data_IF_883608930730
#
_entry.id   IF_883608930730
#
_cell.length_a   1.000
_cell.length_b   1.000
_cell.length_c   1.000
_cell.angle_alpha   90.00
_cell.angle_beta   90.00
_cell.angle_gamma   90.00
#
_symmetry.space_group_name_H-M   'P 1'
#
loop_
_entity.id
_entity.type
_entity.pdbx_description
1 polymer ?
#
# COMPACT_ATOMS: atom_id res chain seq x y z
N UNK A 1 37.23 3.33 22.66
CA UNK A 1 35.27 3.08 22.46
C UNK A 1 35.42 4.69 21.50
N UNK A 2 34.77 3.64 20.23
CA UNK A 2 34.17 4.77 19.48
C UNK A 2 32.98 5.34 20.12
N UNK A 3 32.58 6.82 20.04
CA UNK A 3 31.31 7.20 20.46
C UNK A 3 30.24 6.84 19.56
N UNK A 4 29.41 6.84 19.87
CA UNK A 4 28.12 6.63 19.60
C UNK A 4 27.75 8.47 18.68
N UNK A 5 27.11 7.89 17.53
CA UNK A 5 27.54 9.29 16.40
C UNK A 5 26.17 10.16 17.38
N UNK A 6 26.31 11.38 17.47
CA UNK A 6 25.98 12.42 17.96
C UNK A 6 24.40 12.28 17.48
N UNK A 7 24.05 12.43 16.08
CA UNK A 7 22.79 11.91 16.11
C UNK A 7 21.99 10.86 16.38
N UNK A 8 22.44 9.94 17.17
CA UNK A 8 20.81 8.83 17.70
C UNK A 8 21.36 9.23 19.18
N UNK A 9 22.31 9.93 19.93
CA UNK A 9 22.49 9.59 21.18
C UNK A 9 20.85 10.10 22.20
N UNK A 10 20.24 10.50 21.71
CA UNK A 10 19.09 11.30 21.52
C UNK A 10 17.77 10.14 21.36
N UNK A 11 17.70 8.90 20.63
CA UNK A 11 17.21 7.76 20.88
C UNK A 11 17.37 6.79 22.05
N UNK A 12 18.45 6.59 22.44
CA UNK A 12 18.47 5.83 23.63
C UNK A 12 18.64 6.87 25.04
N UNK A 13 18.49 8.15 25.11
CA UNK A 13 18.49 8.80 25.64
C UNK A 13 16.73 8.79 26.30
N UNK A 14 15.97 9.13 25.36
CA UNK A 14 14.62 8.94 25.41
C UNK A 14 13.90 7.17 25.85
N UNK A 15 15.23 5.94 25.80
CA UNK A 15 14.83 4.70 26.03
C UNK A 15 14.45 4.17 25.00
N UNK A 16 14.14 4.58 23.41
CA UNK A 16 12.98 4.07 22.71
C UNK A 16 14.06 2.98 21.86
N UNK A 17 15.64 2.83 22.11
CA UNK A 17 17.05 2.21 21.94
C UNK A 17 17.58 1.76 22.39
N UNK A 18 17.77 0.30 23.38
CA UNK A 18 18.80 -0.09 23.99
C UNK A 18 20.62 0.64 23.67
N UNK A 19 21.26 1.30 24.66
CA UNK A 19 22.80 2.08 24.36
C UNK A 19 23.59 0.52 23.33
N UNK A 20 23.32 -0.86 24.02
CA UNK A 20 23.93 -1.73 23.43
C UNK A 20 23.59 -2.29 21.97
N UNK A 21 22.31 -2.51 21.91
CA UNK A 21 22.09 -2.20 20.40
C UNK A 21 21.77 -1.09 19.43
N UNK A 22 21.71 -0.18 19.73
CA UNK A 22 22.34 1.02 18.93
C UNK A 22 23.93 1.16 18.34
N UNK A 23 24.76 0.52 19.55
CA UNK A 23 26.31 -0.17 18.96
C UNK A 23 26.47 -1.40 18.30
N UNK A 24 25.72 -2.22 18.13
CA UNK A 24 25.19 -3.20 17.47
C UNK A 24 25.25 -2.84 15.72
N UNK A 25 23.97 -2.08 16.15
CA UNK A 25 23.68 -1.44 14.67
C UNK A 25 24.39 -1.08 13.86
N UNK A 26 25.07 0.25 14.82
CA UNK A 26 26.31 0.84 13.86
C UNK A 26 27.17 -0.25 13.53
N UNK A 27 27.81 -0.88 14.35
CA UNK A 27 29.11 -2.04 14.01
C UNK A 27 28.13 -2.92 12.60
N UNK A 28 27.03 -3.18 12.58
CA UNK A 28 26.50 -3.53 11.54
C UNK A 28 26.28 -3.33 9.97
N UNK A 29 26.03 -1.39 10.43
CA UNK A 29 25.51 -0.81 9.38
C UNK A 29 27.52 -0.30 8.50
N UNK A 30 28.07 -0.50 9.61
CA UNK A 30 29.89 -0.39 8.71
C UNK A 30 30.43 -1.67 8.19
N UNK A 31 29.90 -2.92 8.48
CA UNK A 31 30.37 -4.22 7.58
C UNK A 31 29.47 -4.39 6.57
N UNK A 32 28.02 -3.71 6.93
CA UNK A 32 27.51 -4.22 5.61
C UNK A 32 27.48 -2.61 4.47
N UNK A 33 27.97 -2.09 4.98
CA UNK A 33 27.88 -0.84 4.12
C UNK A 33 26.19 -0.12 3.99
N UNK A 34 25.68 -0.38 4.50
CA UNK A 34 23.98 -0.23 4.57
C UNK A 34 23.77 1.27 5.28
N UNK A 35 23.14 1.89 4.97
CA UNK A 35 22.55 3.36 5.56
C UNK A 35 22.19 2.87 7.32
N UNK A 36 22.77 3.66 8.02
CA UNK A 36 22.20 3.23 9.74
C UNK A 36 20.79 3.09 9.84
N UNK A 37 19.65 4.42 9.30
CA UNK A 37 18.57 4.57 9.20
C UNK A 37 17.78 3.33 8.83
N UNK A 38 18.11 2.71 7.88
CA UNK A 38 17.41 1.47 7.43
C UNK A 38 17.90 0.07 8.33
N UNK A 39 18.38 0.02 9.34
CA UNK A 39 18.68 -0.75 10.42
C UNK A 39 18.11 -0.58 11.29
N UNK A 40 17.85 0.94 12.04
CA UNK A 40 16.95 1.19 12.75
C UNK A 40 15.68 1.20 12.36
N UNK A 41 15.22 1.60 11.49
CA UNK A 41 13.99 0.97 10.99
C UNK A 41 13.26 -0.16 11.39
N UNK A 42 14.93 -1.28 10.80
CA UNK A 42 14.45 -2.47 10.86
C UNK A 42 14.69 -2.97 12.54
N UNK A 43 14.97 -2.58 13.04
CA UNK A 43 15.12 -2.82 14.58
C UNK A 43 13.79 -2.51 15.18
N UNK A 44 13.06 -1.76 14.36
CA UNK A 44 11.42 -1.37 14.74
C UNK A 44 11.18 -0.01 16.02
N UNK A 45 12.82 1.00 15.42
CA UNK A 45 13.02 2.41 15.80
C UNK A 45 11.79 2.98 15.24
N UNK A 46 10.53 3.92 15.38
CA UNK A 46 9.61 4.32 14.68
C UNK A 46 10.52 5.63 13.78
N UNK A 47 9.33 6.24 12.90
CA UNK A 47 9.64 6.86 11.64
C UNK A 47 9.79 8.17 12.17
N UNK A 48 8.97 8.45 12.99
CA UNK A 48 8.79 10.06 13.51
C UNK A 48 10.02 9.94 14.65
N UNK A 49 10.19 9.25 15.59
CA UNK A 49 11.45 9.32 16.42
C UNK A 49 12.91 9.80 15.69
N UNK A 50 13.24 8.74 14.68
CA UNK A 50 14.14 8.81 13.90
C UNK A 50 14.41 10.26 13.60
N UNK A 51 13.24 10.70 12.30
CA UNK A 51 13.00 11.79 11.93
C UNK A 51 13.05 13.61 12.98
N UNK A 52 12.84 13.11 13.96
CA UNK A 52 13.01 13.95 15.14
C UNK A 52 14.07 14.12 15.76
N UNK A 53 14.83 13.26 15.73
CA UNK A 53 16.21 13.17 16.29
C UNK A 53 17.38 13.73 15.09
N UNK A 54 17.12 13.54 13.48
CA UNK A 54 17.65 14.16 12.53
C UNK A 54 17.64 16.00 12.44
N UNK A 55 16.18 16.05 12.76
CA UNK A 55 16.27 17.58 13.08
C UNK A 55 16.37 18.00 14.40
N UNK A 56 16.69 17.58 15.32
CA UNK A 56 17.48 17.59 16.51
C UNK A 56 19.21 18.13 16.15
N UNK A 57 19.59 17.23 15.20
CA UNK A 57 20.98 17.48 14.98
C UNK A 57 21.23 18.38 13.77
N UNK A 58 20.47 18.34 12.78
CA UNK A 58 20.86 18.68 11.71
C UNK A 58 19.93 20.53 11.53
N UNK A 59 19.02 20.75 12.65
CA UNK A 59 18.01 21.85 12.90
C UNK A 59 17.90 22.42 11.33
N UNK A 60 17.70 21.71 10.86
CA UNK A 60 16.75 21.19 9.39
C UNK A 60 15.40 20.57 9.18
N UNK A 61 13.86 20.98 9.23
CA UNK A 61 12.62 20.73 9.01
C UNK A 61 12.90 19.08 8.42
N UNK A 62 11.85 18.60 8.84
CA UNK A 62 12.15 16.75 8.46
C UNK A 62 10.64 16.92 7.24
N UNK A 63 10.66 16.04 6.72
CA UNK A 63 9.80 15.38 5.97
C UNK A 63 9.10 14.32 5.30
N UNK A 64 8.25 13.80 6.06
CA UNK A 64 7.71 12.13 5.92
C UNK A 64 7.27 11.83 4.27
N UNK A 65 7.39 11.07 3.84
CA UNK A 65 6.97 10.47 2.71
C UNK A 65 5.46 10.56 2.55
N UNK A 66 5.47 11.04 2.02
CA UNK A 66 3.70 11.28 1.11
C UNK A 66 3.75 11.13 -0.31
N UNK A 67 2.70 10.29 -0.75
CA UNK A 67 2.36 10.04 -1.99
C UNK A 67 1.93 11.22 -2.77
N UNK A 68 1.13 12.09 -2.07
CA UNK A 68 0.59 13.20 -2.68
C UNK A 68 1.39 14.36 -3.03
N UNK A 69 2.84 14.25 -2.85
CA UNK A 69 3.64 15.46 -2.70
C UNK A 69 4.35 15.40 -4.26
N UNK A 70 4.04 16.43 -4.89
CA UNK A 70 3.99 16.70 -6.14
C UNK A 70 5.43 17.43 -6.36
N UNK A 71 6.58 17.10 -6.84
CA UNK A 71 7.61 18.04 -7.70
C UNK A 71 7.24 19.02 -9.02
N UNK A 72 7.47 20.13 -9.06
CA UNK A 72 7.46 20.93 -10.13
C UNK A 72 8.22 20.21 -11.42
N UNK A 73 7.57 20.23 -12.56
CA UNK A 73 7.83 19.40 -13.81
C UNK A 73 9.56 20.06 -14.71
N UNK A 74 9.50 21.49 -14.52
CA UNK A 74 10.24 22.30 -14.69
C UNK A 74 11.25 21.87 -13.92
N UNK A 75 11.36 21.46 -12.69
CA UNK A 75 12.62 20.83 -11.82
C UNK A 75 13.66 19.74 -12.01
N UNK A 76 12.22 18.72 -11.95
CA UNK A 76 12.34 17.23 -12.99
C UNK A 76 13.23 17.25 -14.01
N UNK A 77 12.96 18.11 -14.94
CA UNK A 77 13.58 17.96 -16.02
C UNK A 77 14.65 18.11 -16.02
N UNK A 78 15.33 18.94 -15.43
CA UNK A 78 16.47 19.02 -15.04
C UNK A 78 17.44 18.00 -14.36
N UNK A 79 17.27 17.06 -14.13
CA UNK A 79 17.91 16.09 -13.10
C UNK A 79 17.21 14.55 -13.52
N UNK A 80 18.42 13.75 -13.50
CA UNK A 80 18.16 12.48 -13.81
C UNK A 80 18.18 11.25 -12.29
N UNK A 81 16.50 10.47 -11.92
CA UNK A 81 16.31 10.07 -11.17
C UNK A 81 16.97 9.03 -10.50
N UNK A 82 17.84 8.23 -11.79
CA UNK A 82 19.13 7.48 -11.06
C UNK A 82 20.24 8.23 -11.12
N UNK A 83 20.61 9.44 -10.88
CA UNK A 83 21.65 9.97 -9.98
C UNK A 83 20.88 10.00 -8.84
N UNK A 84 19.64 11.08 -8.80
CA UNK A 84 19.18 11.45 -7.45
C UNK A 84 19.13 9.67 -6.43
N UNK A 85 18.94 8.33 -6.85
CA UNK A 85 18.75 7.64 -6.21
C UNK A 85 20.27 7.37 -5.19
N UNK A 86 21.31 7.92 -6.23
CA UNK A 86 22.29 7.37 -5.84
C UNK A 86 23.76 8.41 -5.21
N UNK A 87 22.55 9.88 -5.32
CA UNK A 87 23.03 10.83 -4.28
C UNK A 87 21.97 11.46 -3.64
N UNK A 88 21.11 10.56 -2.80
CA UNK A 88 20.17 10.98 -2.19
C UNK A 88 19.29 12.09 -1.75
N UNK A 89 18.72 12.93 -2.62
CA UNK A 89 18.31 13.93 -2.75
C UNK A 89 17.49 14.22 -4.25
N UNK A 90 16.51 15.02 -3.63
CA UNK A 90 15.39 15.15 -4.37
C UNK A 90 14.81 16.68 -4.70
N UNK A 91 14.78 17.50 -5.54
CA UNK A 91 14.21 18.71 -5.84
C UNK A 91 12.38 18.50 -6.04
N UNK A 92 12.01 19.70 -4.87
CA UNK A 92 10.38 19.79 -5.09
C UNK A 92 10.35 20.89 -5.54
N UNK A 93 10.84 22.24 -5.84
CA UNK A 93 10.15 23.18 -6.43
C UNK A 93 11.34 24.44 -6.36
N UNK A 94 11.23 25.19 -7.49
CA UNK A 94 12.00 25.90 -7.74
C UNK A 94 11.05 27.55 -7.78
N UNK A 95 11.65 28.57 -7.13
CA UNK A 95 11.14 30.05 -7.27
C UNK A 95 12.35 31.31 -7.26
N UNK A 96 12.16 31.22 -8.99
CA UNK A 96 13.18 32.10 -9.23
C UNK A 96 14.66 31.79 -8.87
N UNK A 97 15.41 32.42 -7.73
CA UNK A 97 17.12 32.17 -7.15
C UNK A 97 16.89 30.99 -6.23
N UNK A 98 15.77 31.00 -5.65
CA UNK A 98 15.83 29.61 -4.22
C UNK A 98 15.34 28.37 -4.93
N UNK A 99 15.42 27.41 -4.25
CA UNK A 99 14.52 26.45 -4.37
C UNK A 99 14.45 25.48 -2.87
N UNK A 100 13.74 24.31 -3.18
CA UNK A 100 13.22 23.31 -1.60
C UNK A 100 13.63 22.06 -2.23
N UNK A 101 14.67 21.95 -1.05
CA UNK A 101 15.26 20.57 -1.68
C UNK A 101 15.46 19.50 -0.44
N UNK A 102 14.86 18.29 -0.88
CA UNK A 102 14.75 17.20 -0.15
C UNK A 102 16.25 16.16 0.18
N UNK A 103 17.00 16.16 0.99
CA UNK A 103 18.58 15.80 1.16
C UNK A 103 18.61 14.88 2.36
N UNK A 104 19.42 13.78 2.18
CA UNK A 104 19.30 12.95 3.42
C UNK A 104 20.53 13.38 3.76
N UNK A 105 21.58 13.68 3.56
CA UNK A 105 22.72 14.38 4.50
C UNK A 105 23.25 15.56 3.88
N UNK A 106 22.61 16.31 4.71
CA UNK A 106 22.73 17.95 4.51
C UNK A 106 24.25 18.45 4.91
N UNK A 107 24.94 17.91 5.39
CA UNK A 107 26.29 18.08 5.95
C UNK A 107 27.48 18.27 4.33
N UNK A 108 27.17 17.16 3.18
CA UNK A 108 27.75 17.15 2.21
C UNK A 108 27.92 18.67 1.25
N UNK A 109 28.68 19.44 1.82
CA UNK A 109 28.97 20.63 0.79
C UNK A 109 29.59 20.74 -0.34
N UNK A 110 29.72 19.10 -1.05
CA UNK A 110 30.11 19.26 -2.50
C UNK A 110 28.45 19.09 -2.89
N UNK A 111 27.92 18.22 -2.32
CA UNK A 111 26.32 17.85 -2.60
C UNK A 111 25.43 19.16 -2.78
N UNK A 112 25.22 19.83 -2.15
CA UNK A 112 24.80 21.64 -1.81
C UNK A 112 25.17 22.06 -2.65
N UNK A 113 26.66 22.33 -3.55
CA UNK A 113 27.48 23.14 -4.43
C UNK A 113 26.86 22.45 -5.85
N UNK A 114 26.83 21.10 -5.88
CA UNK A 114 26.26 20.38 -7.19
C UNK A 114 24.69 20.54 -7.12
N UNK A 115 24.05 20.89 -6.47
CA UNK A 115 22.56 20.57 -6.29
C UNK A 115 22.16 22.22 -7.07
N UNK A 116 23.41 23.24 -6.07
CA UNK A 116 22.86 24.41 -6.66
C UNK A 116 23.10 25.03 -8.08
N UNK A 117 24.33 24.57 -8.62
CA UNK A 117 24.54 23.87 -10.13
C UNK A 117 23.44 23.51 -11.11
N UNK A 118 23.12 22.45 -10.57
CA UNK A 118 21.98 21.51 -11.43
C UNK A 118 20.77 22.41 -11.58
N UNK A 119 20.44 22.78 -10.08
CA UNK A 119 19.00 23.55 -10.10
C UNK A 119 18.88 24.88 -10.86
N UNK A 120 20.22 25.94 -10.98
CA UNK A 120 20.37 27.30 -11.05
C UNK A 120 19.83 27.81 -10.54
N UNK A 121 20.42 28.01 -8.99
CA UNK A 121 19.58 28.71 -7.93
C UNK A 121 21.13 29.05 -7.00
N UNK A 122 20.81 30.48 -6.51
CA UNK A 122 21.75 30.98 -5.54
C UNK A 122 21.77 30.47 -4.02
N UNK A 123 20.29 30.24 -3.85
CA UNK A 123 19.48 29.70 -2.48
C UNK A 123 19.01 27.98 -2.46
N UNK A 124 19.66 27.54 -1.69
CA UNK A 124 18.92 26.35 -1.24
C UNK A 124 17.78 26.06 0.04
N UNK A 125 16.67 25.84 0.41
CA UNK A 125 15.98 25.56 1.47
C UNK A 125 16.16 24.03 1.66
N UNK A 126 16.73 23.81 2.47
CA UNK A 126 17.28 22.70 2.75
C UNK A 126 16.01 21.53 3.51
N UNK A 127 15.27 20.47 3.72
CA UNK A 127 14.26 19.18 4.51
C UNK A 127 15.36 18.33 4.39
N UNK A 128 14.93 17.18 5.83
CA UNK A 128 15.82 15.87 6.03
C UNK A 128 14.83 15.01 5.54
N UNK A 129 14.71 13.87 4.74
CA UNK A 129 14.42 13.13 4.90
C UNK A 129 14.87 11.53 5.10
N UNK A 130 14.49 10.48 5.12
CA UNK A 130 15.34 9.55 5.47
C UNK A 130 15.52 8.81 4.15
N UNK A 131 17.07 7.57 4.18
CA UNK A 131 17.14 7.87 2.95
C UNK A 131 15.81 6.79 1.70
N UNK A 132 15.82 5.84 2.58
CA UNK A 132 14.84 4.84 2.25
C UNK A 132 13.92 5.56 1.31
N UNK A 133 12.71 6.89 2.02
CA UNK A 133 11.62 8.01 2.16
C UNK A 133 12.01 9.08 0.77
N UNK A 134 13.47 8.78 0.36
CA UNK A 134 13.67 9.72 -0.84
C UNK A 134 13.93 8.89 -1.55
N UNK A 135 14.46 7.10 -1.68
CA UNK A 135 14.29 6.36 -2.58
C UNK A 135 12.94 6.08 -3.24
N UNK A 136 11.58 5.86 -2.32
CA UNK A 136 10.36 5.99 -2.72
C UNK A 136 10.32 7.21 -3.13
N UNK A 137 10.37 8.04 -2.80
CA UNK A 137 9.68 9.28 -3.45
C UNK A 137 10.39 9.71 -5.30
N UNK A 138 11.26 9.40 -5.35
CA UNK A 138 12.19 9.51 -6.37
C UNK A 138 11.61 8.08 -7.42
N UNK A 139 11.39 7.08 -7.06
CA UNK A 139 10.18 5.94 -7.98
C UNK A 139 9.02 6.42 -8.24
N UNK A 140 8.29 6.78 -6.94
CA UNK A 140 6.48 7.56 -7.00
C UNK A 140 6.86 9.00 -8.30
N UNK A 141 7.73 9.54 -8.23
CA UNK A 141 8.16 10.12 -9.98
C UNK A 141 8.64 9.52 -10.89
N UNK A 142 8.75 8.40 -10.84
CA UNK A 142 9.83 7.49 -12.14
C UNK A 142 9.06 8.19 -13.39
N UNK A 143 7.67 8.09 -13.34
CA UNK A 143 6.66 7.99 -14.77
C UNK A 143 6.62 9.40 -15.26
N UNK A 144 6.80 10.30 -14.34
CA UNK A 144 6.74 11.74 -14.59
C UNK A 144 8.33 12.68 -15.60
N UNK A 145 9.19 11.71 -15.10
CA UNK A 145 10.77 12.49 -15.72
C UNK A 145 10.64 12.13 -17.75
N UNK A 146 10.84 13.06 -18.01
CA UNK A 146 11.15 13.58 -19.21
C UNK A 146 12.35 12.41 -20.08
N UNK A 147 13.23 12.32 -19.58
CA UNK A 147 13.86 10.60 -19.87
C UNK A 147 13.93 9.18 -19.07
N UNK A 148 12.36 9.18 -18.97
CA UNK A 148 11.75 8.16 -18.63
C UNK A 148 11.99 6.97 -20.19
N UNK A 149 12.30 5.90 -20.26
CA UNK A 149 11.94 4.92 -21.44
C UNK A 149 10.90 4.58 -21.57
N UNK A 150 9.90 5.39 -22.57
CA UNK A 150 8.72 4.80 -23.05
C UNK A 150 8.30 3.60 -22.47
N UNK A 151 9.68 2.35 -22.77
CA UNK A 151 9.40 1.40 -22.77
C UNK A 151 9.37 0.49 -20.88
N UNK A 152 10.13 1.55 -20.05
CA UNK A 152 10.49 0.91 -18.50
C UNK A 152 8.97 1.09 -18.08
N UNK A 153 7.71 1.64 -18.34
CA UNK A 153 6.52 1.89 -17.97
C UNK A 153 5.29 1.11 -18.55
N UNK A 154 5.89 0.18 -19.64
CA UNK A 154 4.69 -0.74 -20.64
C UNK A 154 4.75 -1.92 -19.56
N UNK A 155 5.74 -2.94 -19.02
CA UNK A 155 5.65 -4.02 -18.38
C UNK A 155 4.86 -3.41 -16.97
N UNK A 156 4.91 -2.76 -16.56
CA UNK A 156 4.07 -2.50 -15.18
C UNK A 156 2.94 -1.78 -14.93
N UNK A 157 2.42 -1.31 -15.83
CA UNK A 157 1.49 -1.17 -16.42
C UNK A 157 0.53 -1.80 -17.47
N UNK A 158 1.36 -3.07 -17.98
CA UNK A 158 0.95 -3.72 -18.65
C UNK A 158 0.07 -5.26 -17.60
N UNK A 159 0.97 -5.27 -16.45
CA UNK A 159 0.77 -6.12 -15.47
C UNK A 159 -0.41 -5.58 -14.40
N UNK A 160 -0.30 -4.31 -13.92
CA UNK A 160 -1.63 -3.61 -13.43
C UNK A 160 -3.07 -3.73 -14.46
N UNK A 161 -2.98 -3.80 -15.60
CA UNK A 161 -4.02 -3.95 -16.48
C UNK A 161 -4.37 -5.49 -16.49
N UNK A 162 -3.38 -6.68 -16.50
CA UNK A 162 -4.01 -7.85 -16.19
C UNK A 162 -4.90 -8.29 -14.90
N UNK A 163 -4.08 -7.64 -13.68
CA UNK A 163 -4.49 -7.86 -12.89
C UNK A 163 -6.01 -7.24 -12.62
N UNK A 164 -5.93 -6.25 -12.55
CA UNK A 164 -7.33 -5.58 -12.88
C UNK A 164 -8.52 -6.20 -13.81
N UNK A 165 -8.06 -6.71 -14.65
CA UNK A 165 -8.66 -7.72 -15.87
C UNK A 165 -9.10 -9.44 -14.86
N UNK A 166 -8.43 -9.71 -14.07
CA UNK A 166 -8.50 -10.78 -13.37
C UNK A 166 -9.56 -9.95 -12.32
N UNK A 167 -9.34 -9.03 -11.61
CA UNK A 167 -9.65 -8.81 -10.05
C UNK A 167 -11.59 -8.62 -10.91
N UNK A 168 -11.97 -8.21 -11.97
CA UNK A 168 -12.97 -8.23 -12.45
C UNK A 168 -13.88 -9.32 -12.96
N UNK A 169 -12.97 -10.56 -13.08
CA UNK A 169 -13.11 -11.67 -13.74
C UNK A 169 -13.75 -12.30 -12.61
N UNK A 170 -12.96 -11.83 -11.22
CA UNK A 170 -13.32 -13.03 -9.96
C UNK A 170 -14.52 -11.87 -9.55
N UNK A 171 -14.79 -11.07 -9.66
CA UNK A 171 -15.76 -10.62 -8.82
C UNK A 171 -17.49 -10.30 -10.19
N UNK A 172 -17.34 -11.08 -11.34
CA UNK A 172 -18.21 -11.29 -12.52
C UNK A 172 -18.47 -12.84 -12.04
N UNK A 173 -17.97 -13.76 -11.75
CA UNK A 173 -17.74 -15.12 -10.91
C UNK A 173 -18.52 -15.18 -9.22
N UNK A 174 -18.30 -14.20 -8.61
CA UNK A 174 -19.48 -14.40 -7.17
C UNK A 174 -20.31 -13.44 -7.56
N UNK A 175 -20.75 -12.21 -8.70
CA UNK A 175 -22.24 -12.15 -8.67
C UNK A 175 -22.94 -13.05 -9.51
N UNK A 176 -22.87 -14.15 -10.68
CA UNK A 176 -23.05 -15.23 -10.28
C UNK A 176 -23.12 -16.50 -9.43
N UNK A 177 -22.44 -16.84 -8.72
CA UNK A 177 -22.35 -17.23 -7.74
C UNK A 177 -23.93 -16.84 -7.09
N UNK A 178 -23.60 -15.84 -6.55
CA UNK A 178 -24.62 -14.92 -5.33
C UNK A 178 -26.47 -15.22 -6.05
N UNK A 179 -25.64 -15.13 -7.42
CA UNK A 179 -27.22 -15.17 -8.11
C UNK A 179 -27.85 -16.94 -7.96
N UNK A 180 -27.20 -17.41 -8.04
CA UNK A 180 -27.49 -18.97 -8.14
C UNK A 180 -27.79 -19.24 -6.81
N UNK A 181 -27.04 -18.54 -5.89
CA UNK A 181 -27.38 -18.95 -4.46
C UNK A 181 -29.12 -18.12 -3.84
N UNK A 182 -29.30 -17.29 -4.42
CA UNK A 182 -30.89 -16.47 -4.48
C UNK A 182 -32.14 -17.17 -4.97
N UNK A 183 -31.83 -17.55 -5.99
CA UNK A 183 -32.43 -18.57 -6.92
C UNK A 183 -32.58 -19.99 -6.01
N UNK A 184 -31.70 -20.95 -5.93
CA UNK A 184 -31.83 -21.97 -4.58
C UNK A 184 -32.35 -21.34 -3.39
N UNK A 185 -32.29 -20.73 -3.03
CA UNK A 185 -32.86 -20.12 -1.97
C UNK A 185 -34.56 -20.14 -1.83
N UNK A 186 -34.87 -19.41 -2.80
CA UNK A 186 -36.16 -19.07 -3.03
C UNK A 186 -36.66 -20.11 -3.47
N UNK A 187 -36.44 -21.37 -4.11
CA UNK A 187 -36.85 -22.91 -4.77
C UNK A 187 -37.23 -23.43 -3.31
N UNK A 188 -35.91 -23.47 -1.96
CA UNK A 188 -36.31 -23.78 -1.09
C UNK A 188 -36.84 -23.69 -0.31
N UNK A 189 -37.74 -21.84 -0.15
CA UNK A 189 -38.78 -21.15 0.58
C UNK A 189 -39.94 -21.69 -0.13
N UNK A 190 -40.12 -22.01 -0.80
CA UNK A 190 -41.59 -22.08 -2.20
C UNK A 190 -41.85 -23.84 -1.45
N UNK A 191 -40.74 -24.50 -1.69
CA UNK A 191 -40.68 -25.79 -2.07
C UNK A 191 -41.06 -26.08 -0.32
N UNK A 192 -40.76 -25.56 0.86
CA UNK A 192 -40.78 -25.82 2.30
C UNK A 192 -42.46 -25.31 2.42
N UNK A 193 -43.12 -24.23 1.66
CA UNK A 193 -44.10 -23.64 2.00
C UNK A 193 -45.53 -24.81 1.45
N UNK A 194 -44.86 -25.32 0.05
CA UNK A 194 -45.84 -26.20 -0.33
C UNK A 194 -45.66 -27.52 0.34
N UNK A 195 -44.85 -27.84 1.03
CA UNK A 195 -44.79 -29.04 2.07
C UNK A 195 -45.55 -29.02 3.25
N UNK A 196 -45.59 -27.65 3.71
CA UNK A 196 -46.40 -26.51 4.93
C UNK A 196 -47.73 -26.61 4.32
N UNK A 197 -48.14 -26.20 3.53
CA UNK A 197 -49.47 -26.70 2.61
C UNK A 197 -50.06 -27.42 2.94
N UNK A 198 -49.15 -28.92 2.38
CA UNK A 198 -50.10 -29.97 1.87
C UNK A 198 -49.90 -30.58 2.99
N UNK A 199 -49.22 -30.22 4.45
CA UNK A 199 -49.72 -31.43 5.44
C UNK A 199 -50.90 -30.69 6.38
N UNK A 200 -50.59 -29.26 6.02
CA UNK A 200 -52.16 -28.45 6.94
C UNK A 200 -53.24 -29.29 6.06
N UNK A 201 -53.51 -29.50 5.33
CA UNK A 201 -54.68 -30.12 4.18
C UNK A 201 -55.03 -31.42 4.72
N UNK A 202 -53.67 -32.28 4.71
CA UNK A 202 -53.88 -33.37 4.92
C UNK A 202 -54.40 -34.06 6.33
N UNK A 203 -54.03 -33.03 7.22
CA UNK A 203 -54.30 -32.74 8.84
C UNK A 203 -55.85 -32.56 8.64
N UNK A 204 -56.54 -31.47 8.01
CA UNK A 204 -57.72 -30.96 7.96
C UNK A 204 -58.83 -31.75 7.44
N UNK A 205 -58.43 -32.16 6.31
CA UNK A 205 -59.05 -33.05 5.12
C UNK A 205 -58.99 -34.89 5.90
N UNK A 206 -58.19 -35.15 6.14
CA UNK A 206 -57.88 -36.88 6.86
C UNK A 206 -57.93 -37.68 5.10
N UNK A 207 -57.74 -38.69 5.46
CA UNK A 207 -57.51 -39.76 4.28
C UNK A 207 -59.01 -40.37 3.32
N UNK A 208 -58.98 -38.71 2.72
CA UNK A 208 -59.88 -38.57 1.68
C UNK A 208 -59.41 -38.49 -0.15
N UNK A 209 -60.64 -38.21 -0.93
CA UNK A 209 -60.40 -38.08 -1.94
C UNK A 209 -59.42 -36.99 -2.79
N UNK A 210 -59.00 -36.02 -1.69
CA UNK A 210 -58.02 -35.19 -2.35
C UNK A 210 -56.58 -35.68 -1.73
N UNK A 211 -56.19 -36.37 -1.46
CA UNK A 211 -54.93 -37.57 -1.21
C UNK A 211 -54.11 -37.31 -1.96
N UNK A 212 -54.06 -37.70 -3.51
CA UNK A 212 -53.33 -37.45 -4.61
C UNK A 212 -53.12 -35.82 -4.59
N UNK A 213 -54.11 -34.84 -4.81
CA UNK A 213 -53.04 -34.01 -4.63
C UNK A 213 -51.94 -33.32 -3.72
N UNK A 214 -52.88 -33.82 -2.26
CA UNK A 214 -52.12 -33.82 -1.36
C UNK A 214 -50.60 -33.91 -1.31
N UNK A 215 -50.55 -35.24 -1.69
CA UNK A 215 -49.35 -36.49 -2.15
C UNK A 215 -48.43 -35.38 -3.38
N UNK A 216 -48.87 -35.03 -4.31
CA UNK A 216 -48.54 -34.52 -5.25
C UNK A 216 -48.03 -33.25 -5.14
N UNK A 217 -48.86 -32.12 -3.85
CA UNK A 217 -47.71 -31.17 -3.48
C UNK A 217 -47.03 -30.82 -2.34
N UNK A 218 -47.07 -32.08 -1.50
CA UNK A 218 -45.98 -32.68 -0.59
C UNK A 218 -44.91 -33.48 -1.61
N UNK A 219 -44.98 -33.99 -2.90
CA UNK A 219 -43.79 -34.47 -3.29
C UNK A 219 -43.34 -32.95 -4.63
N UNK A 220 -43.80 -32.43 -4.99
CA UNK A 220 -43.51 -31.36 -5.53
C UNK A 220 -43.05 -30.16 -4.56
N UNK A 221 -43.10 -30.06 -3.35
CA UNK A 221 -42.58 -29.29 -2.30
C UNK A 221 -41.46 -30.35 -2.21
N UNK A 222 -40.94 -31.60 -1.47
CA UNK A 222 -39.94 -32.14 -1.52
C UNK A 222 -38.75 -32.14 -2.66
N UNK A 223 -39.18 -32.15 -4.17
CA UNK A 223 -38.59 -32.06 -4.93
C UNK A 223 -38.20 -30.34 -5.59
N UNK A 224 -39.04 -29.17 -4.96
CA UNK A 224 -38.14 -28.33 -5.11
C UNK A 224 -37.13 -27.77 -3.95
N UNK A 225 -37.52 -27.88 -2.69
CA UNK A 225 -36.48 -28.40 -1.56
C UNK A 225 -35.14 -28.94 -2.04
N UNK A 226 -35.04 -29.84 -2.48
CA UNK A 226 -33.53 -30.81 -2.73
C UNK A 226 -33.15 -30.05 -3.91
N UNK A 227 -33.72 -29.70 -5.11
CA UNK A 227 -33.40 -28.91 -5.97
C UNK A 227 -32.71 -27.44 -5.96
N UNK A 228 -33.60 -26.70 -4.80
CA UNK A 228 -32.62 -25.38 -4.62
C UNK A 228 -31.85 -25.71 -3.73
N UNK A 229 -31.47 -26.86 -3.11
CA UNK A 229 -30.50 -27.40 -2.11
C UNK A 229 -29.23 -27.68 -3.20
N UNK A 230 -29.50 -28.45 -3.89
CA UNK A 230 -28.96 -28.85 -4.90
C UNK A 230 -27.74 -27.84 -5.75
N UNK A 231 -28.57 -26.30 -6.01
CA UNK A 231 -28.33 -25.02 -6.80
C UNK A 231 -27.85 -24.14 -5.84
N UNK A 232 -27.70 -24.64 -4.70
CA UNK A 232 -27.36 -23.55 -3.47
C UNK A 232 -25.47 -23.84 -3.29
N UNK A 233 -25.81 -25.30 -3.25
CA UNK A 233 -24.74 -25.83 -3.00
C UNK A 233 -23.62 -25.82 -4.34
N UNK A 234 -22.22 -25.41 -3.85
CA UNK A 234 -21.22 -25.05 -4.97
C UNK A 234 -21.03 -26.64 -5.61
#
# INVERSE_FOLDING_TARGET
MKRVPEKYAELAAEQIISPELLNQIIQESIRTNAPIEDLLLAAGVPRHELLKALTGFYHLPFLEYDEGLLASSDVLALVDLEQLKKELWFPLLREGDEAHVIVSHPNDRKLCEHIKNRLRVGNLHLLVALPSDLIRLIENHQDVNPHFPPAAGRTPLARLRTWLADHRNLLAQHRTSLAKGRTGLAFVRTGVSFISIGLVLLRIFGVGYLIILEAALVALGLAMTVDGIRWYLP
#
